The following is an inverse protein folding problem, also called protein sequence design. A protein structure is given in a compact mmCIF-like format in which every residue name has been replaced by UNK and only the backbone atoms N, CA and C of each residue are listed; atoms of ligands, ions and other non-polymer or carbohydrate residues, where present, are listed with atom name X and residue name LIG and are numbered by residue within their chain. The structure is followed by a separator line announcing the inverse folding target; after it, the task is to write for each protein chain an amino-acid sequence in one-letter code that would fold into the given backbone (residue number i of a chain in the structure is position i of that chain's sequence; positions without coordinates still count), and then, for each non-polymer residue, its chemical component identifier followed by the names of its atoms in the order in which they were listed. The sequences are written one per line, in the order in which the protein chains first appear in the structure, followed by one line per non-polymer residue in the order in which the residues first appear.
data_IF_949534446305
#
_entry.id   IF_949534446305
#
_cell.length_a   1.000
_cell.length_b   1.000
_cell.length_c   1.000
_cell.angle_alpha   90.00
_cell.angle_beta   90.00
_cell.angle_gamma   90.00
#
_symmetry.space_group_name_H-M   'P 1'
#
loop_
_entity.id
_entity.type
_entity.pdbx_description
1 polymer ?
#
# COMPACT_ATOMS: atom_id res chain seq x y z
N UNK A 1 22.81 -23.94 -2.76
CA UNK A 1 22.39 -23.05 -3.77
C UNK A 1 21.42 -22.40 -3.65
N UNK A 2 20.06 -22.81 -2.28
CA UNK A 2 19.02 -21.94 -2.15
C UNK A 2 19.43 -20.83 -1.68
N UNK A 3 20.18 -20.48 -0.21
CA UNK A 3 20.92 -19.42 -0.03
C UNK A 3 20.70 -18.26 -0.80
N UNK A 4 21.57 -18.15 -1.82
CA UNK A 4 22.30 -17.33 -2.94
C UNK A 4 20.74 -16.76 -3.88
N UNK A 5 20.22 -17.69 -3.73
CA UNK A 5 18.82 -17.08 -4.50
C UNK A 5 17.78 -16.09 -3.54
N UNK A 6 18.12 -16.45 -2.55
CA UNK A 6 17.00 -15.59 -1.70
C UNK A 6 17.94 -14.31 -1.59
N UNK A 7 18.81 -14.54 -1.44
CA UNK A 7 20.24 -12.88 -1.13
C UNK A 7 19.86 -12.31 -2.47
N UNK A 8 20.01 -12.74 -3.54
CA UNK A 8 19.67 -11.64 -4.97
C UNK A 8 18.22 -10.88 -4.53
N UNK A 9 17.21 -12.20 -4.03
CA UNK A 9 15.76 -11.30 -4.35
C UNK A 9 15.00 -10.93 -3.48
N UNK A 10 16.45 -10.62 -2.24
CA UNK A 10 16.13 -9.59 -1.21
C UNK A 10 17.22 -8.55 -1.55
N UNK A 11 18.18 -8.23 -2.27
CA UNK A 11 18.83 -7.52 -2.70
C UNK A 11 18.20 -6.78 -3.67
N UNK A 12 17.56 -7.16 -5.03
CA UNK A 12 16.24 -6.34 -5.80
C UNK A 12 15.17 -5.69 -5.30
N UNK A 13 14.47 -6.37 -3.86
CA UNK A 13 13.25 -5.23 -3.25
C UNK A 13 14.30 -4.19 -2.75
N UNK A 14 15.37 -4.57 -1.95
CA UNK A 14 16.22 -3.51 -1.34
C UNK A 14 16.49 -2.34 -2.36
N UNK A 15 16.50 -2.36 -3.45
CA UNK A 15 16.89 -1.73 -4.83
C UNK A 15 15.72 -0.54 -4.62
N UNK A 16 14.68 -1.28 -4.31
CA UNK A 16 13.40 -0.21 -4.45
C UNK A 16 13.80 0.92 -3.70
N UNK A 17 14.03 0.88 -2.41
CA UNK A 17 14.58 2.30 -2.05
C UNK A 17 14.83 2.93 -2.03
N UNK A 18 16.36 2.87 -3.27
CA UNK A 18 17.09 3.73 -4.45
C UNK A 18 16.87 4.37 -5.24
N UNK A 19 15.59 3.65 -5.63
CA UNK A 19 15.17 4.62 -7.22
C UNK A 19 14.45 5.61 -6.66
N UNK A 20 14.85 7.00 -7.12
CA UNK A 20 13.95 8.18 -6.50
C UNK A 20 13.74 8.83 -7.88
N UNK A 21 12.13 7.83 -8.72
CA UNK A 21 11.98 8.58 -9.50
C UNK A 21 10.36 8.93 -9.50
N UNK A 22 9.64 9.83 -9.03
CA UNK A 22 8.95 11.00 -8.98
C UNK A 22 7.74 10.13 -8.06
N UNK A 23 7.28 10.94 -6.99
CA UNK A 23 6.67 11.08 -5.85
C UNK A 23 5.42 10.39 -5.62
N UNK A 24 4.86 10.00 -7.30
CA UNK A 24 3.10 9.57 -7.54
C UNK A 24 2.73 7.70 -7.91
N UNK A 25 4.11 7.33 -8.59
CA UNK A 25 3.69 6.01 -9.20
C UNK A 25 4.49 4.56 -8.29
N UNK A 26 4.99 4.64 -6.94
CA UNK A 26 5.83 4.55 -6.29
C UNK A 26 5.21 2.78 -6.26
N UNK A 27 4.07 2.75 -5.30
CA UNK A 27 3.63 1.59 -5.02
C UNK A 27 3.26 0.18 -6.06
N UNK A 28 2.47 1.03 -7.67
CA UNK A 28 2.61 -0.46 -8.15
C UNK A 28 3.95 -0.53 -9.03
N UNK A 29 5.29 0.03 -8.85
CA UNK A 29 6.14 -0.57 -9.24
C UNK A 29 6.93 -1.68 -8.37
N UNK A 30 6.69 -1.11 -6.81
CA UNK A 30 7.10 -2.03 -5.47
C UNK A 30 6.11 -3.53 -6.09
N UNK A 31 4.42 -3.21 -5.94
CA UNK A 31 3.78 -4.37 -6.28
C UNK A 31 4.63 -5.14 -7.42
N UNK A 32 4.88 -4.44 -8.31
CA UNK A 32 5.73 -5.09 -9.70
C UNK A 32 6.95 -5.95 -9.62
N UNK A 33 7.67 -5.53 -8.62
CA UNK A 33 8.82 -6.56 -8.30
C UNK A 33 8.67 -7.18 -7.43
N UNK A 34 7.59 -6.88 -6.18
CA UNK A 34 7.19 -8.16 -5.75
C UNK A 34 6.37 -9.46 -5.93
N UNK A 35 5.60 -9.04 -6.89
CA UNK A 35 4.90 -9.69 -8.04
C UNK A 35 5.43 -10.90 -8.33
N UNK A 36 6.55 -10.72 -9.30
CA UNK A 36 7.86 -11.12 -9.72
C UNK A 36 8.43 -11.97 -8.55
N UNK A 37 9.21 -11.47 -7.39
CA UNK A 37 9.57 -12.23 -6.79
C UNK A 37 8.90 -13.65 -6.22
N UNK A 38 8.39 -13.11 -5.61
CA UNK A 38 7.15 -14.25 -4.85
C UNK A 38 6.08 -15.19 -5.39
N UNK A 39 6.46 -14.33 -7.29
CA UNK A 39 5.40 -14.92 -7.97
C UNK A 39 3.79 -15.07 -8.26
N UNK A 40 3.42 -14.01 -7.56
CA UNK A 40 1.70 -13.88 -6.76
C UNK A 40 1.37 -12.44 -7.00
N UNK A 41 -0.01 -12.63 -6.82
CA UNK A 41 -0.73 -10.96 -7.26
C UNK A 41 -0.35 -10.44 -5.78
N UNK A 42 -0.28 -9.25 -5.75
CA UNK A 42 -0.08 -8.32 -5.04
C UNK A 42 -1.11 -6.75 -4.60
N UNK A 43 -1.59 -6.70 -3.42
CA UNK A 43 -2.20 -5.43 -2.90
C UNK A 43 -1.25 -5.00 -2.05
N UNK A 44 -1.37 -3.92 -2.48
CA UNK A 44 -1.13 -2.67 -0.84
C UNK A 44 -2.17 -2.00 -0.38
N UNK A 45 -2.88 -2.16 0.50
CA UNK A 45 -4.05 -1.73 0.91
C UNK A 45 -3.41 -0.56 1.92
N UNK A 46 -4.24 0.36 2.11
CA UNK A 46 -4.06 1.52 3.60
C UNK A 46 -4.89 1.10 4.73
N UNK A 47 -4.63 1.15 5.89
CA UNK A 47 -5.45 1.69 6.99
C UNK A 47 -7.12 1.21 6.73
N UNK A 48 -7.38 2.60 5.93
CA UNK A 48 -8.57 2.99 5.71
C UNK A 48 -9.45 1.93 4.40
N UNK A 49 -8.56 0.90 4.23
CA UNK A 49 -9.11 -0.06 2.83
C UNK A 49 -8.74 0.47 1.76
N UNK A 50 -7.97 1.98 1.19
CA UNK A 50 -8.24 2.45 -0.04
C UNK A 50 -6.79 1.39 -0.36
N UNK A 51 -7.12 0.87 -1.98
CA UNK A 51 -5.89 0.40 -2.60
C UNK A 51 -4.70 1.45 -3.05
N UNK A 52 -3.48 1.29 -2.65
CA UNK A 52 -3.27 2.30 -2.66
C UNK A 52 -1.68 1.72 -4.15
N UNK A 53 -1.45 0.45 -4.32
CA UNK A 53 -0.90 -0.32 -5.35
C UNK A 53 -1.32 -1.85 -5.78
N UNK A 54 -1.27 -1.75 -6.76
CA UNK A 54 -1.38 -3.38 -7.11
C UNK A 54 -0.59 -3.73 -8.33
N UNK A 55 -0.51 -5.33 -8.45
CA UNK A 55 0.20 -6.04 -9.23
C UNK A 55 -0.47 -7.44 -9.26
N UNK A 56 -0.79 -7.29 -10.59
CA UNK A 56 -1.30 -8.71 -11.00
C UNK A 56 -0.45 -9.71 -12.02
N UNK A 57 -0.05 -10.66 -11.49
CA UNK A 57 0.09 -11.93 -12.66
C UNK A 57 -0.99 -12.47 -13.61
N UNK A 58 -0.26 -12.73 -14.79
CA UNK A 58 -1.41 -12.89 -15.79
C UNK A 58 -1.90 -14.65 -15.80
N UNK A 59 -1.23 -15.48 -14.82
CA UNK A 59 -1.69 -16.42 -14.72
C UNK A 59 -2.17 -17.08 -13.56
N UNK A 60 -2.35 -16.07 -12.57
CA UNK A 60 -3.29 -16.04 -11.64
C UNK A 60 -4.62 -15.51 -11.76
N UNK A 61 -5.92 -16.10 -11.74
CA UNK A 61 -7.01 -15.08 -11.96
C UNK A 61 -6.81 -14.48 -10.66
N UNK A 62 -7.89 -12.74 -10.97
CA UNK A 62 -8.00 -11.85 -10.21
C UNK A 62 -9.06 -12.29 -9.33
N UNK A 63 -9.03 -12.20 -7.84
CA UNK A 63 -10.40 -11.97 -7.22
C UNK A 63 -11.10 -10.58 -7.05
N UNK A 64 -12.14 -10.54 -7.71
CA UNK A 64 -12.43 -9.45 -7.69
C UNK A 64 -13.77 -9.81 -6.79
N UNK A 65 -14.12 -10.25 -5.91
CA UNK A 65 -14.65 -10.59 -5.12
C UNK A 65 -13.74 -9.89 -3.81
N UNK A 66 -14.88 -8.93 -3.23
CA UNK A 66 -14.17 -8.01 -1.78
C UNK A 66 -13.41 -6.69 -2.10
N UNK A 67 -12.73 -6.96 -3.25
CA UNK A 67 -11.52 -6.12 -3.83
C UNK A 67 -11.58 -5.17 -4.94
N UNK A 68 -11.90 -4.05 -4.65
CA UNK A 68 -11.76 -3.25 -5.86
C UNK A 68 -11.16 -3.26 -7.19
N UNK A 69 -11.48 -3.60 -8.31
CA UNK A 69 -10.37 -3.59 -9.37
C UNK A 69 -9.11 -2.68 -10.08
N UNK A 70 -9.12 -1.41 -9.19
CA UNK A 70 -8.46 -0.09 -9.71
C UNK A 70 -7.59 0.24 -8.20
N UNK A 71 -6.00 0.69 -8.41
CA UNK A 71 -5.71 1.50 -7.70
C UNK A 71 -6.55 3.14 -7.18
N UNK A 72 -6.58 3.30 -6.13
CA UNK A 72 -7.41 4.17 -5.57
C UNK A 72 -9.02 3.68 -5.30
N UNK A 73 -9.46 2.57 -5.58
CA UNK A 73 -10.50 2.07 -4.79
C UNK A 73 -10.59 1.65 -3.59
N UNK A 74 -11.62 0.98 -2.91
CA UNK A 74 -11.17 0.84 -1.62
C UNK A 74 -12.06 -0.97 -1.76
N UNK A 75 -11.27 -1.90 -0.95
CA UNK A 75 -11.98 -3.24 -0.75
C UNK A 75 -12.63 -2.66 0.55
N UNK A 76 -13.75 -4.14 0.48
CA UNK A 76 -15.00 -4.51 1.00
C UNK A 76 -14.65 -3.77 2.58
N UNK A 77 -15.61 -3.10 3.27
CA UNK A 77 -14.89 -3.16 4.75
C UNK A 77 -14.98 -3.91 5.77
N UNK A 78 -15.51 -4.93 5.74
CA UNK A 78 -15.90 -6.26 6.59
C UNK A 78 -14.47 -6.61 6.64
N UNK A 79 -14.15 -7.05 4.83
CA UNK A 79 -12.84 -7.57 4.89
C UNK A 79 -11.67 -6.20 5.46
N UNK A 80 -11.43 -5.34 5.25
CA UNK A 80 -10.84 -4.54 5.80
C UNK A 80 -10.83 -4.28 7.10
N UNK A 81 -11.84 -4.67 8.22
CA UNK A 81 -11.76 -5.24 9.50
C UNK A 81 -11.25 -6.32 9.49
N UNK A 82 -11.41 -7.47 9.07
CA UNK A 82 -10.65 -8.60 9.39
C UNK A 82 -9.10 -8.77 8.96
N UNK A 83 -8.86 -7.80 7.93
CA UNK A 83 -7.14 -7.74 7.99
C UNK A 83 -6.61 -6.97 8.73
N UNK A 84 -7.38 -5.93 9.42
CA UNK A 84 -6.66 -5.29 10.36
C UNK A 84 -6.66 -5.69 11.76
N UNK A 85 -7.12 -6.54 12.26
CA UNK A 85 -7.16 -7.63 13.22
C UNK A 85 -6.30 -8.83 12.90
N UNK A 86 -5.60 -8.83 11.68
CA UNK A 86 -4.03 -9.87 12.01
C UNK A 86 -3.28 -8.86 12.50
N UNK A 87 -2.45 -9.03 13.83
CA UNK A 87 -1.59 -8.51 14.20
C UNK A 87 0.05 -9.12 13.99
N UNK A 88 0.43 -9.87 13.33
CA UNK A 88 1.30 -10.40 12.40
C UNK A 88 1.39 -11.39 11.09
N UNK A 89 2.54 -11.66 10.55
CA UNK A 89 2.19 -12.12 9.02
C UNK A 89 1.48 -13.36 9.56
N UNK A 90 0.55 -13.68 8.34
CA UNK A 90 0.06 -14.95 8.39
C UNK A 90 0.75 -15.50 7.39
N UNK A 91 0.42 -16.69 7.02
CA UNK A 91 1.11 -16.99 5.43
C UNK A 91 -0.42 -18.46 5.56
N UNK A 92 -0.13 -18.71 3.83
CA UNK A 92 -1.24 -19.95 3.54
C UNK A 92 -2.65 -19.60 4.59
N UNK A 93 -3.39 -18.50 4.55
CA UNK A 93 -4.28 -18.01 4.55
C UNK A 93 -5.68 -18.42 4.30
N UNK A 94 -6.34 -19.27 4.40
CA UNK A 94 -7.69 -19.54 3.70
C UNK A 94 -8.41 -18.72 3.65
N UNK A 95 -8.92 -17.87 2.52
CA UNK A 95 -9.62 -16.92 2.34
C UNK A 95 -11.15 -16.82 2.85
N UNK A 96 -11.72 -18.33 2.86
CA UNK A 96 -13.17 -18.31 3.23
C UNK A 96 -13.29 -17.65 4.85
N UNK A 97 -11.55 -18.00 5.59
CA UNK A 97 -11.76 -16.98 6.83
C UNK A 97 -11.86 -15.16 6.42
N UNK A 98 -11.75 -15.19 5.71
CA UNK A 98 -11.69 -13.51 5.62
C UNK A 98 -12.84 -13.42 4.69
N UNK A 99 -13.69 -14.17 4.25
CA UNK A 99 -15.24 -13.80 4.09
C UNK A 99 -15.12 -14.21 2.35
N UNK A 100 -14.13 -14.49 1.34
CA UNK A 100 -14.39 -14.98 0.40
C UNK A 100 -15.15 -16.30 0.33
N UNK A 101 -16.09 -16.52 -1.51
CA UNK A 101 -17.16 -17.64 -1.38
C UNK A 101 -16.06 -19.05 -1.70
N UNK A 102 -16.52 -19.84 -1.60
CA UNK A 102 -15.94 -21.57 -1.93
C UNK A 102 -15.79 -21.42 -3.26
N UNK A 103 -16.10 -20.82 -4.36
CA UNK A 103 -15.62 -21.12 -5.81
C UNK A 103 -14.13 -20.14 -5.95
N UNK A 104 -14.21 -19.16 -4.79
CA UNK A 104 -12.56 -18.50 -5.31
C UNK A 104 -11.86 -18.80 -4.69
N UNK A 105 -11.68 -19.90 -3.41
CA UNK A 105 -10.82 -20.20 -2.19
C UNK A 105 -10.09 -21.39 -1.99
N UNK A 106 -10.64 -22.36 -2.96
CA UNK A 106 -10.45 -23.69 -2.62
C UNK A 106 -8.75 -23.72 -3.79
N UNK A 107 -8.46 -23.18 -4.35
CA UNK A 107 -7.03 -23.25 -4.66
C UNK A 107 -6.46 -21.66 -4.53
N UNK A 108 -6.08 -21.34 -3.57
CA UNK A 108 -5.68 -19.89 -3.41
C UNK A 108 -4.82 -20.46 -2.05
N UNK A 109 -3.70 -19.49 -2.14
CA UNK A 109 -2.98 -19.44 -0.76
C UNK A 109 -2.09 -18.17 -0.63
N UNK A 110 -2.85 -17.39 0.57
CA UNK A 110 -2.20 -15.98 0.50
C UNK A 110 -1.63 -16.12 2.12
N UNK A 111 -0.71 -14.72 1.47
CA UNK A 111 -0.36 -14.21 2.84
C UNK A 111 -0.60 -12.60 3.27
N UNK A 112 -0.81 -12.79 4.02
CA UNK A 112 -1.40 -11.11 5.01
C UNK A 112 -0.64 -10.46 5.84
N UNK A 113 0.48 -9.91 5.93
CA UNK A 113 1.36 -9.30 6.28
C UNK A 113 0.80 -7.60 6.84
N UNK A 114 0.72 -7.45 8.64
CA UNK A 114 0.53 -6.28 8.39
C UNK A 114 1.68 -5.14 8.08
N UNK A 115 1.44 -4.04 7.67
CA UNK A 115 2.19 -2.96 6.90
C UNK A 115 2.59 -1.97 8.68
N UNK A 116 3.46 -2.09 9.21
CA UNK A 116 3.40 -1.44 10.72
C UNK A 116 5.05 -0.37 10.67
N UNK A 117 4.89 0.71 11.17
CA UNK A 117 6.30 1.58 11.24
C UNK A 117 6.25 2.29 12.53
N UNK A 118 7.36 2.01 13.41
CA UNK A 118 7.43 2.84 14.64
C UNK A 118 6.15 2.46 15.67
N UNK A 119 5.43 1.43 15.38
CA UNK A 119 4.53 1.03 16.48
C UNK A 119 3.20 1.76 15.56
N UNK A 120 3.03 2.16 14.33
CA UNK A 120 1.72 2.58 13.94
C UNK A 120 1.32 1.47 12.78
N UNK A 121 0.14 1.14 12.69
CA UNK A 121 -0.37 0.41 11.58
C UNK A 121 -0.67 1.19 10.56
N UNK A 122 -0.32 1.57 9.58
CA UNK A 122 -0.06 2.14 8.09
C UNK A 122 -1.12 1.48 7.34
N UNK A 123 -1.26 0.06 7.13
CA UNK A 123 -1.75 -0.69 5.86
C UNK A 123 -1.73 -2.27 6.41
N UNK A 124 -1.93 -2.73 5.16
CA UNK A 124 -1.87 -4.32 5.29
C UNK A 124 -1.21 -4.69 3.44
N UNK A 125 -0.24 -5.84 3.86
CA UNK A 125 0.10 -5.94 2.45
C UNK A 125 -0.70 -7.42 2.37
N UNK A 126 -1.17 -7.31 1.08
CA UNK A 126 -2.00 -8.98 0.81
C UNK A 126 -1.12 -10.02 -0.77
N UNK A 127 -0.79 -11.03 -0.17
CA UNK A 127 -0.64 -11.51 -1.51
C UNK A 127 -1.04 -13.13 -1.36
N UNK A 128 -1.08 -13.02 -2.47
CA UNK A 128 -2.05 -14.69 -3.20
C UNK A 128 -1.51 -14.88 -4.69
N UNK A 129 -1.34 -16.40 -4.17
CA UNK A 129 -1.41 -17.04 -5.58
C UNK A 129 -2.21 -18.08 -5.87
N UNK A 130 -2.32 -19.19 -6.90
CA UNK A 130 -2.69 -20.68 -6.62
C UNK A 130 -1.84 -21.74 -6.71
N UNK A 131 -2.57 -22.43 -6.24
CA UNK A 131 -2.26 -23.99 -6.07
C UNK A 131 -0.95 -24.19 -5.03
N UNK A 132 -0.17 -22.98 -4.68
CA UNK A 132 1.40 -23.45 -4.03
C UNK A 132 1.60 -22.81 -2.60
N UNK A 133 1.42 -23.49 -1.83
CA UNK A 133 1.56 -22.70 -0.51
C UNK A 133 2.72 -22.03 -0.68
N UNK A 134 2.94 -21.34 0.06
CA UNK A 134 4.28 -20.14 0.84
C UNK A 134 5.09 -20.94 1.93
N UNK A 135 5.87 -20.69 1.31
CA UNK A 135 7.18 -21.47 2.11
C UNK A 135 7.64 -20.44 2.86
N UNK A 136 9.06 -20.42 3.26
CA UNK A 136 9.61 -19.40 4.38
C UNK A 136 10.67 -18.50 4.19
N UNK A 137 11.23 -18.83 2.72
CA UNK A 137 11.74 -17.57 2.03
C UNK A 137 10.39 -17.02 1.41
N UNK A 138 9.74 -17.48 0.71
CA UNK A 138 8.25 -16.22 0.58
C UNK A 138 8.10 -15.55 2.19
N UNK A 139 7.91 -16.27 2.91
CA UNK A 139 7.14 -15.54 4.25
C UNK A 139 8.52 -14.18 4.61
N UNK A 140 10.28 -14.75 4.74
CA UNK A 140 11.01 -13.73 4.70
C UNK A 140 11.09 -12.35 3.49
N UNK A 141 10.88 -12.92 2.45
CA UNK A 141 10.84 -12.32 1.22
C UNK A 141 9.44 -10.88 1.27
N UNK A 142 8.37 -11.73 1.67
CA UNK A 142 7.24 -10.91 2.19
C UNK A 142 7.28 -9.90 3.20
N UNK A 143 7.67 -10.24 4.27
CA UNK A 143 7.74 -9.77 5.55
C UNK A 143 9.27 -8.11 5.50
N UNK A 144 9.92 -8.76 4.73
CA UNK A 144 11.27 -7.59 3.75
C UNK A 144 10.49 -6.71 3.32
N UNK A 145 9.43 -7.11 2.49
CA UNK A 145 9.11 -6.24 1.37
C UNK A 145 7.41 -5.25 2.02
N UNK A 146 6.99 -5.65 3.00
CA UNK A 146 6.39 -5.81 3.85
C UNK A 146 7.18 -4.35 4.53
N UNK A 147 7.98 -4.35 5.34
CA UNK A 147 9.24 -2.87 5.61
C UNK A 147 9.42 -2.28 4.23
N UNK A 148 9.54 -2.29 3.60
CA UNK A 148 9.92 -1.60 2.42
C UNK A 148 8.81 -1.30 1.69
N UNK A 149 7.35 -1.46 1.51
CA UNK A 149 6.57 -0.55 1.21
C UNK A 149 6.20 0.03 2.70
N UNK A 150 6.14 -0.34 3.36
CA UNK A 150 5.81 0.28 5.16
C UNK A 150 6.73 2.01 5.14
N UNK A 151 8.04 2.05 4.71
CA UNK A 151 9.10 3.16 4.28
C UNK A 151 8.47 3.95 3.38
N UNK A 152 8.02 3.27 2.22
CA UNK A 152 7.31 4.10 1.33
C UNK A 152 6.27 4.74 1.64
N UNK A 153 5.26 3.89 2.68
CA UNK A 153 4.08 4.63 2.87
C UNK A 153 4.65 6.28 3.53
N UNK A 154 5.54 6.01 4.43
CA UNK A 154 5.77 6.90 5.64
C UNK A 154 6.24 7.87 4.61
N UNK A 155 6.97 8.07 3.64
CA UNK A 155 8.07 8.92 2.57
C UNK A 155 6.49 9.71 2.40
N UNK A 156 5.59 9.15 1.61
CA UNK A 156 4.36 9.64 1.11
C UNK A 156 3.58 10.64 1.60
N UNK A 157 3.62 9.95 3.02
CA UNK A 157 2.97 10.90 3.91
C UNK A 157 3.72 12.04 4.50
N UNK A 158 4.93 11.95 4.85
CA UNK A 158 5.84 13.22 4.91
C UNK A 158 5.28 14.11 3.98
N UNK A 159 5.92 13.34 2.61
CA UNK A 159 5.85 14.17 1.60
C UNK A 159 4.57 15.35 1.36
N UNK A 160 3.37 14.73 1.38
CA UNK A 160 2.25 15.13 1.62
C UNK A 160 2.12 16.09 2.36
N UNK A 161 2.25 15.96 3.65
CA UNK A 161 2.42 17.14 5.00
C UNK A 161 3.23 18.27 4.54
N UNK A 162 4.71 17.45 4.13
CA UNK A 162 5.32 19.09 3.63
C UNK A 162 4.80 20.16 2.44
N UNK A 163 4.26 19.33 1.49
CA UNK A 163 3.52 20.03 0.51
C UNK A 163 2.28 20.76 1.23
N UNK A 164 1.43 20.40 2.25
CA UNK A 164 0.22 20.86 2.55
C UNK A 164 0.79 22.23 3.38
N UNK A 165 2.15 21.66 4.44
CA UNK A 165 2.74 23.10 5.09
C UNK A 165 3.43 24.07 4.65
N UNK A 166 3.70 24.03 3.07
CA UNK A 166 4.23 24.68 1.82
C UNK A 166 2.86 25.60 1.24
N UNK A 167 1.90 24.98 1.30
CA UNK A 167 0.86 25.43 0.42
C UNK A 167 0.09 26.31 1.62
N UNK A 168 0.28 26.20 3.29
CA UNK A 168 -0.02 27.38 4.06
C UNK A 168 0.70 27.92 4.09
N UNK A 169 1.75 28.44 4.45
CA UNK A 169 3.00 29.45 4.10
C UNK A 169 2.38 30.24 3.76
N UNK A 170 2.57 29.91 2.16
CA UNK A 170 2.29 30.45 1.24
C UNK A 170 1.01 31.40 1.21
N UNK A 171 -0.09 30.90 1.61
CA UNK A 171 -1.09 31.59 1.71
C UNK A 171 -1.00 32.57 3.08
N UNK A 172 -0.12 31.80 4.22
CA UNK A 172 0.25 33.17 5.38
C UNK A 172 0.92 34.45 4.84
N UNK A 173 2.25 34.24 3.80
CA UNK A 173 3.05 35.42 3.19
C UNK A 173 1.98 35.76 2.59
N UNK A 174 0.92 35.84 1.55
CA UNK A 174 0.23 36.56 0.76
C UNK A 174 -0.39 37.50 1.84
N UNK A 175 -1.66 36.76 2.70
CA UNK A 175 -2.01 37.42 3.91
C UNK A 175 -0.85 38.69 4.41
N UNK A 176 0.17 38.56 4.70
CA UNK A 176 1.35 39.02 5.45
C UNK A 176 1.75 40.68 4.77
N UNK A 177 1.17 40.21 2.99
CA UNK A 177 1.41 41.46 2.77
C UNK A 177 0.32 42.17 2.01
N UNK A 178 -0.60 41.87 2.31
CA UNK A 178 -2.05 43.13 1.95
C UNK A 178 -1.90 43.72 3.31
N UNK A 179 -2.58 45.01 3.19
CA UNK A 179 -2.93 46.13 4.32
C UNK A 179 -4.20 45.64 4.30
N UNK A 180 -4.44 46.37 5.58
CA UNK A 180 -6.31 46.62 6.37
C UNK A 180 -7.16 46.45 5.22
N UNK A 181 -6.82 47.57 4.65
CA UNK A 181 -8.61 47.75 3.64
C UNK A 181 -8.56 46.50 2.55
N UNK A 182 -6.61 46.25 2.08
CA UNK A 182 -7.18 45.03 0.98
C UNK A 182 -7.74 44.04 1.61
N UNK A 183 -7.55 43.59 2.46
CA UNK A 183 -7.73 41.99 3.70
C UNK A 183 -9.33 42.36 3.58
N UNK A 184 -9.71 43.40 4.11
CA UNK A 184 -11.38 43.63 4.25
C UNK A 184 -12.31 43.27 2.87
N UNK A 185 -11.71 44.17 1.82
CA UNK A 185 -12.36 44.03 0.57
C UNK A 185 -11.90 42.28 -0.32
N UNK A 186 -10.72 41.54 0.17
CA UNK A 186 -10.92 40.11 0.00
C UNK A 186 -11.88 39.47 0.92
N UNK A 187 -12.34 39.66 2.18
CA UNK A 187 -13.69 39.10 2.66
C UNK A 187 -14.76 39.31 2.00
N UNK A 188 -14.99 40.45 1.83
CA UNK A 188 -15.96 40.76 1.26
C UNK A 188 -16.33 40.19 -0.31
N UNK A 189 -15.42 40.42 -0.85
CA UNK A 189 -15.32 39.52 -1.97
C UNK A 189 -15.82 38.01 -1.95
N UNK A 190 -15.08 37.18 -0.74
CA UNK A 190 -15.65 35.66 -0.33
C UNK A 190 -16.74 35.31 0.52
N UNK A 191 -16.97 36.38 0.69
CA UNK A 191 -18.76 36.69 1.10
C UNK A 191 -19.74 36.64 0.41
N UNK A 192 -19.40 37.40 -0.81
CA UNK A 192 -20.38 37.17 -1.50
C UNK A 192 -20.38 36.13 -2.64
N UNK A 193 -19.84 35.36 -2.57
CA UNK A 193 -19.59 33.97 -3.75
C UNK A 193 -20.55 32.51 -2.99
#
# INVERSE_FOLDING_TARGET
MSSVRLLDKTRKIGKLLHNNNSSKVVFNDICGVLAEILESNILVISRKGKILGISHRSDVPEIHELIGDAVGGYIDKYLNERLLGILSTKENVNLETLGFTRENTISYAAIISPIEIAGERLGTLFVYRLKEQYEIDDIILTEYGTTVVGLEMLRSVNEENEEESRKQHIVKSAISTLSYSELEAIIHIFDEL
#
